data_IF_111936472991
#
_entry.id   IF_111936472991
#
_cell.length_a   1.000
_cell.length_b   1.000
_cell.length_c   1.000
_cell.angle_alpha   90.00
_cell.angle_beta   90.00
_cell.angle_gamma   90.00
#
_symmetry.space_group_name_H-M   'P 1'
#
loop_
_entity.id
_entity.type
_entity.pdbx_description
1 polymer ?
#
# COMPACT_ATOMS: atom_id res chain seq x y z
N UNK A 1 -43.81 83.42 52.12
CA UNK A 1 -44.23 82.07 53.33
C UNK A 1 -44.17 80.58 52.72
N UNK A 2 -43.77 79.85 53.09
CA UNK A 2 -44.38 78.36 52.85
C UNK A 2 -42.87 77.99 51.95
N UNK A 3 -42.19 76.99 52.44
CA UNK A 3 -40.90 76.01 52.03
C UNK A 3 -41.61 75.00 51.55
N UNK A 4 -41.14 74.06 49.87
CA UNK A 4 -41.22 72.78 49.85
C UNK A 4 -40.57 72.36 49.00
N UNK A 5 -40.00 71.59 49.73
CA UNK A 5 -38.41 70.76 49.84
C UNK A 5 -38.96 70.01 48.92
N UNK A 6 -37.79 69.97 47.70
CA UNK A 6 -37.24 68.72 46.72
C UNK A 6 -36.96 67.76 47.25
N UNK A 7 -37.54 66.22 47.33
CA UNK A 7 -36.86 65.07 46.90
C UNK A 7 -36.51 64.24 46.30
N UNK A 8 -34.52 63.95 46.32
CA UNK A 8 -34.31 63.61 44.79
C UNK A 8 -34.25 61.82 45.26
N UNK A 9 -35.37 61.20 44.37
CA UNK A 9 -34.97 59.36 44.47
C UNK A 9 -33.36 58.93 43.66
N UNK A 10 -32.96 58.46 44.04
CA UNK A 10 -31.70 57.98 43.34
C UNK A 10 -32.65 56.65 42.91
N UNK A 11 -32.44 56.17 41.82
CA UNK A 11 -32.42 55.04 41.36
C UNK A 11 -31.70 54.38 41.07
N UNK A 12 -31.01 53.26 41.90
CA UNK A 12 -29.36 52.21 41.29
C UNK A 12 -30.13 51.50 40.58
N UNK A 13 -29.20 51.55 39.56
CA UNK A 13 -29.55 50.29 38.63
C UNK A 13 -28.71 49.34 38.67
N UNK A 14 -29.38 48.29 39.27
CA UNK A 14 -28.49 47.30 39.57
C UNK A 14 -28.19 46.44 37.77
N UNK A 15 -27.03 46.86 37.18
CA UNK A 15 -26.69 45.55 35.90
C UNK A 15 -26.30 43.98 36.34
N UNK A 16 -27.22 43.39 36.09
CA UNK A 16 -26.90 42.22 36.22
C UNK A 16 -25.83 41.53 34.85
N UNK A 17 -24.65 41.11 34.60
CA UNK A 17 -23.97 40.70 34.27
C UNK A 17 -24.11 39.28 33.69
N UNK A 18 -24.67 38.78 32.97
CA UNK A 18 -25.11 37.30 32.74
C UNK A 18 -23.62 36.91 32.06
N UNK A 19 -22.66 36.10 33.43
CA UNK A 19 -21.60 35.53 32.63
C UNK A 19 -22.26 33.95 31.69
N UNK A 20 -22.54 34.15 30.26
CA UNK A 20 -22.52 32.59 29.87
C UNK A 20 -20.92 32.06 29.90
N UNK A 21 -21.38 31.01 31.26
CA UNK A 21 -20.00 30.17 30.82
C UNK A 21 -20.38 29.09 29.44
N UNK A 22 -19.92 29.44 28.25
CA UNK A 22 -19.90 28.66 27.45
C UNK A 22 -18.93 27.17 28.25
N UNK A 23 -19.36 26.03 28.31
CA UNK A 23 -18.90 24.85 28.93
C UNK A 23 -19.02 24.38 27.34
N UNK A 24 -17.34 24.14 26.83
CA UNK A 24 -16.92 23.59 26.01
C UNK A 24 -16.68 22.00 26.65
N UNK A 25 -17.96 21.45 25.98
CA UNK A 25 -17.80 20.09 26.00
C UNK A 25 -16.57 19.63 25.62
N UNK A 26 -15.91 19.28 26.30
CA UNK A 26 -14.53 18.53 26.23
C UNK A 26 -15.12 17.03 25.92
N UNK A 27 -15.27 16.60 24.62
CA UNK A 27 -15.19 15.07 24.39
C UNK A 27 -14.47 14.56 25.17
N UNK A 28 -14.53 13.86 26.31
CA UNK A 28 -13.21 12.77 26.80
C UNK A 28 -13.16 12.09 25.43
N UNK A 29 -11.68 12.12 25.40
CA UNK A 29 -10.97 11.40 24.03
C UNK A 29 -11.17 9.99 25.00
N UNK A 30 -11.55 9.17 24.28
CA UNK A 30 -11.84 7.63 24.57
C UNK A 30 -10.96 6.39 23.82
N UNK A 31 -10.20 5.86 24.05
CA UNK A 31 -9.24 4.94 23.81
C UNK A 31 -9.44 3.94 24.89
N UNK A 32 -9.98 2.48 24.46
CA UNK A 32 -10.40 1.18 25.20
C UNK A 32 -9.75 0.59 25.90
N UNK A 33 -8.20 0.61 26.09
CA UNK A 33 -7.53 0.05 27.23
C UNK A 33 -6.39 1.28 27.48
N UNK A 34 -6.46 2.31 26.92
CA UNK A 34 -4.85 3.68 27.63
C UNK A 34 -3.97 3.55 26.93
N UNK A 35 -4.04 2.61 25.44
CA UNK A 35 -2.95 2.09 24.44
C UNK A 35 -4.05 2.01 22.88
N UNK A 36 -3.20 2.62 21.71
CA UNK A 36 -3.37 2.23 20.77
C UNK A 36 -2.25 1.10 19.79
N UNK A 37 -2.85 -0.12 20.21
CA UNK A 37 -2.03 -0.52 19.33
C UNK A 37 -2.14 -0.96 17.85
N UNK A 38 -1.41 -0.84 16.91
CA UNK A 38 -1.23 -0.78 15.46
C UNK A 38 -0.36 -2.81 15.36
N UNK A 39 -0.87 -3.34 14.65
CA UNK A 39 -0.40 -4.68 14.28
C UNK A 39 0.35 -4.47 12.88
N UNK A 40 1.23 -5.11 12.66
CA UNK A 40 1.81 -5.05 11.15
C UNK A 40 2.31 -6.83 10.98
N UNK A 41 1.87 -7.47 10.23
CA UNK A 41 2.19 -8.72 9.91
C UNK A 41 2.49 -9.34 8.46
N UNK A 42 3.94 -9.73 8.35
CA UNK A 42 4.84 -9.29 7.69
C UNK A 42 5.47 -11.10 7.01
N UNK A 43 6.24 -11.39 5.89
CA UNK A 43 7.09 -12.19 5.56
C UNK A 43 8.28 -11.42 5.92
N UNK A 44 8.80 -11.96 7.11
CA UNK A 44 9.98 -11.50 7.78
C UNK A 44 11.36 -12.12 7.17
N UNK A 45 10.79 -13.77 6.71
CA UNK A 45 12.14 -14.51 6.62
C UNK A 45 11.83 -15.60 5.41
N UNK A 46 11.16 -14.89 4.63
CA UNK A 46 10.51 -15.96 2.97
C UNK A 46 10.53 -14.65 1.99
N UNK A 47 10.58 -15.62 1.18
CA UNK A 47 10.87 -14.74 -0.40
C UNK A 47 10.16 -13.04 -0.58
N UNK A 48 9.59 -12.76 0.43
CA UNK A 48 9.20 -10.93 0.32
C UNK A 48 10.17 -10.48 1.70
N UNK A 49 10.79 -11.14 2.28
CA UNK A 49 11.51 -10.26 3.40
C UNK A 49 11.77 -8.81 3.02
N UNK A 50 12.99 -8.88 1.92
CA UNK A 50 13.13 -7.94 1.38
C UNK A 50 12.54 -6.42 1.29
N UNK A 51 11.33 -7.05 0.57
CA UNK A 51 10.24 -5.95 -0.11
C UNK A 51 9.38 -5.52 1.06
N UNK A 52 9.31 -6.18 2.22
CA UNK A 52 8.45 -6.53 2.90
C UNK A 52 9.09 -6.13 4.21
N UNK A 53 8.95 -7.29 4.93
CA UNK A 53 9.43 -7.71 6.01
C UNK A 53 9.89 -6.78 7.23
N UNK A 54 11.03 -6.56 7.83
CA UNK A 54 11.45 -5.42 8.78
C UNK A 54 11.13 -3.90 8.46
N UNK A 55 11.60 -3.65 7.08
CA UNK A 55 11.18 -2.47 6.09
C UNK A 55 10.00 -2.13 6.64
N UNK A 56 8.90 -2.46 6.54
CA UNK A 56 7.58 -2.44 6.68
C UNK A 56 7.31 -1.95 8.16
N UNK A 57 7.78 -2.85 9.36
CA UNK A 57 7.71 -2.70 10.69
C UNK A 57 8.61 -0.97 11.12
N UNK A 58 9.50 -1.18 10.21
CA UNK A 58 10.16 0.41 10.59
C UNK A 58 9.83 1.56 9.89
N UNK A 59 8.89 1.41 8.59
CA UNK A 59 8.07 2.21 8.17
C UNK A 59 6.88 2.17 9.45
N UNK A 60 5.90 1.45 9.89
CA UNK A 60 4.96 1.51 10.70
C UNK A 60 5.48 2.57 12.23
N UNK A 61 6.47 1.99 12.46
CA UNK A 61 7.36 2.38 13.53
C UNK A 61 7.98 4.37 13.27
N UNK A 62 8.40 4.82 12.09
CA UNK A 62 8.71 5.92 11.52
C UNK A 62 7.35 6.54 11.92
N UNK A 63 6.20 5.79 11.20
CA UNK A 63 4.86 6.75 11.15
C UNK A 63 4.77 7.10 12.54
N UNK A 64 4.37 6.62 13.57
CA UNK A 64 4.18 6.57 14.95
C UNK A 64 5.22 7.87 15.85
N UNK A 65 6.40 7.75 15.28
CA UNK A 65 7.66 8.54 15.46
C UNK A 65 7.51 9.82 14.79
N UNK A 66 6.81 10.58 13.44
CA UNK A 66 6.30 11.25 13.09
C UNK A 66 5.10 11.99 14.05
N UNK A 67 4.34 11.20 14.17
CA UNK A 67 3.06 11.62 14.52
C UNK A 67 2.77 12.07 16.06
N UNK A 68 4.30 11.55 16.76
CA UNK A 68 4.72 11.72 18.24
C UNK A 68 4.52 10.83 19.09
N UNK A 69 4.19 9.67 19.08
CA UNK A 69 4.19 8.95 19.41
C UNK A 69 3.22 8.27 20.31
N UNK A 70 2.05 9.15 20.60
CA UNK A 70 0.56 9.23 20.83
C UNK A 70 -0.26 9.63 19.92
N UNK A 71 -1.58 9.20 20.47
CA UNK A 71 -2.74 9.72 20.05
C UNK A 71 -3.63 10.14 20.67
N UNK A 72 -4.57 11.50 20.91
CA UNK A 72 -5.57 11.54 22.25
C UNK A 72 -4.70 11.26 23.56
N UNK A 73 -3.69 12.24 23.78
CA UNK A 73 -2.38 11.41 25.14
C UNK A 73 -2.34 10.06 25.69
N UNK A 74 -3.01 9.02 24.79
CA UNK A 74 -2.02 7.93 24.47
C UNK A 74 -1.19 7.35 24.01
N UNK A 75 -0.28 6.73 24.43
CA UNK A 75 0.58 6.16 23.80
C UNK A 75 0.62 5.24 22.34
N UNK A 76 0.89 5.27 21.68
CA UNK A 76 0.65 3.78 20.67
C UNK A 76 2.08 3.38 20.21
N UNK A 77 1.80 1.76 20.30
CA UNK A 77 2.64 0.50 19.91
C UNK A 77 2.37 0.30 18.88
N UNK A 78 3.21 0.06 18.01
CA UNK A 78 3.60 -1.37 16.95
C UNK A 78 4.15 -2.48 17.64
N UNK A 79 3.13 -3.41 17.18
CA UNK A 79 3.65 -4.66 17.68
C UNK A 79 3.76 -5.79 15.74
N UNK A 80 4.24 -6.62 16.06
CA UNK A 80 4.18 -7.38 14.60
C UNK A 80 4.54 -8.38 14.70
N UNK A 81 4.80 -9.82 13.14
CA UNK A 81 4.63 -10.64 13.45
C UNK A 81 5.31 -11.30 12.18
N UNK A 82 5.41 -12.73 11.96
CA UNK A 82 6.41 -13.15 11.00
C UNK A 82 5.35 -14.44 10.57
N UNK A 83 4.75 -14.51 9.40
CA UNK A 83 3.80 -15.29 8.90
C UNK A 83 4.16 -16.20 8.12
N UNK A 84 6.09 -15.78 7.76
CA UNK A 84 6.53 -16.90 7.20
C UNK A 84 5.82 -17.18 5.77
N UNK A 85 5.08 -16.32 4.92
CA UNK A 85 4.27 -16.70 3.73
C UNK A 85 3.59 -17.66 3.96
N UNK A 86 2.71 -17.93 5.21
CA UNK A 86 1.88 -18.94 5.31
C UNK A 86 0.63 -18.60 6.31
N UNK A 87 -0.90 -18.76 5.26
CA UNK A 87 -2.04 -18.20 5.69
C UNK A 87 -2.62 -18.53 6.91
N UNK A 88 -2.11 -19.54 7.31
CA UNK A 88 -2.69 -19.97 8.66
C UNK A 88 -2.20 -19.75 9.93
N UNK A 89 -0.72 -19.39 9.36
CA UNK A 89 0.31 -18.29 10.52
C UNK A 89 -0.46 -16.94 10.89
N UNK A 90 -0.38 -16.17 9.68
CA UNK A 90 -0.89 -15.21 9.58
C UNK A 90 -2.17 -15.00 10.27
N UNK A 91 -3.53 -15.97 9.80
CA UNK A 91 -4.58 -15.91 10.88
C UNK A 91 -4.97 -16.08 12.26
N UNK A 92 -3.61 -16.99 12.65
CA UNK A 92 -3.57 -17.11 13.81
C UNK A 92 -3.26 -16.33 14.74
N UNK A 93 -2.07 -15.46 14.55
CA UNK A 93 -1.51 -14.14 14.58
C UNK A 93 -2.57 -13.22 15.33
N UNK A 94 -3.33 -13.16 13.76
CA UNK A 94 -4.68 -12.00 13.85
C UNK A 94 -5.56 -12.23 15.05
N UNK A 95 -6.17 -13.27 14.72
CA UNK A 95 -7.10 -14.07 16.10
C UNK A 95 -6.55 -13.75 17.50
N UNK A 96 -4.83 -14.11 17.90
CA UNK A 96 -4.68 -14.25 18.68
C UNK A 96 -4.44 -12.09 19.27
N UNK A 97 -3.83 -11.56 18.62
CA UNK A 97 -4.27 -10.40 18.70
C UNK A 97 -5.67 -9.38 19.02
N UNK A 98 -6.77 -9.73 18.21
CA UNK A 98 -8.20 -9.07 18.40
C UNK A 98 -8.72 -9.80 19.43
N UNK A 99 -8.52 -10.96 19.88
CA UNK A 99 -9.20 -11.57 20.68
C UNK A 99 -8.37 -11.50 22.65
N UNK A 100 -7.17 -11.47 22.51
CA UNK A 100 -6.39 -11.55 23.55
C UNK A 100 -5.07 -10.23 23.64
N UNK A 101 -4.70 -9.92 22.78
CA UNK A 101 -3.63 -9.28 22.81
C UNK A 101 -4.15 -7.59 22.65
N UNK A 102 -5.53 -7.42 22.38
CA UNK A 102 -6.08 -5.97 22.28
C UNK A 102 -6.11 -4.89 21.19
N UNK A 103 -5.24 -5.73 20.34
CA UNK A 103 -4.44 -4.54 19.15
C UNK A 103 -6.15 -4.23 18.45
N UNK A 104 -5.38 -3.02 17.98
CA UNK A 104 -7.10 -1.93 17.61
C UNK A 104 -6.87 -2.36 15.72
N UNK A 105 -6.41 -2.27 15.47
CA UNK A 105 -6.02 -2.13 14.13
C UNK A 105 -5.13 -2.99 13.25
N UNK A 106 -5.20 -4.06 12.56
CA UNK A 106 -4.06 -4.64 11.19
C UNK A 106 -3.38 -3.48 10.36
N UNK A 107 -2.08 -2.83 9.85
CA UNK A 107 -2.04 -2.16 9.35
C UNK A 107 -0.75 -2.39 7.84
N UNK A 108 -0.64 -3.43 7.70
CA UNK A 108 -0.33 -4.34 6.64
C UNK A 108 -0.33 -6.04 6.71
N UNK A 109 -0.83 -6.68 5.95
CA UNK A 109 0.22 -7.88 5.81
C UNK A 109 0.81 -8.39 4.47
N UNK A 110 2.13 -8.84 4.82
CA UNK A 110 2.37 -8.93 2.97
C UNK A 110 1.93 -10.20 2.19
N UNK A 111 2.06 -10.22 1.18
CA UNK A 111 1.56 -11.57 0.45
C UNK A 111 -0.23 -11.31 0.41
N UNK A 112 -0.38 -11.80 -0.91
CA UNK A 112 -2.25 -11.46 -1.21
C UNK A 112 -2.70 -13.10 -0.24
N UNK A 113 -2.22 -14.03 -0.23
CA UNK A 113 -2.84 -15.02 0.10
C UNK A 113 -3.30 -15.41 1.99
N UNK A 114 -1.46 -14.75 2.68
CA UNK A 114 -2.06 -14.45 4.02
C UNK A 114 -3.19 -12.88 4.14
N UNK A 115 -3.05 -11.79 3.62
CA UNK A 115 -3.90 -11.10 3.68
C UNK A 115 -5.51 -11.44 3.28
N UNK A 116 -5.35 -12.08 2.73
CA UNK A 116 -7.21 -12.46 2.57
C UNK A 116 -7.25 -13.70 3.47
N UNK A 117 -6.88 -14.58 4.01
CA UNK A 117 -7.40 -15.25 5.65
C UNK A 117 -7.07 -14.42 6.58
N UNK A 118 -6.76 -13.26 7.14
CA UNK A 118 -6.61 -11.90 7.96
C UNK A 118 -7.84 -11.42 7.71
N UNK A 119 -8.15 -10.76 6.57
CA UNK A 119 -8.92 -10.08 6.18
C UNK A 119 -10.57 -10.54 6.55
N UNK A 120 -10.38 -12.32 6.66
CA UNK A 120 -12.00 -12.24 6.92
C UNK A 120 -11.92 -12.33 8.34
N UNK A 121 -10.98 -12.94 9.41
CA UNK A 121 -11.05 -12.31 10.58
C UNK A 121 -11.07 -10.85 11.22
N UNK A 122 -10.37 -9.96 10.32
CA UNK A 122 -10.53 -8.85 10.70
C UNK A 122 -12.42 -8.21 10.49
N UNK A 123 -12.99 -8.50 9.26
CA UNK A 123 -14.51 -8.75 9.15
C UNK A 123 -15.45 -9.17 9.93
N UNK A 124 -14.70 -10.23 10.78
CA UNK A 124 -15.55 -11.39 11.36
C UNK A 124 -15.92 -10.76 13.08
N UNK A 125 -14.46 -9.47 13.13
CA UNK A 125 -13.98 -9.04 14.39
C UNK A 125 -14.37 -7.67 14.38
N UNK A 126 -14.78 -7.44 13.27
CA UNK A 126 -15.38 -6.00 12.77
C UNK A 126 -13.80 -4.98 13.02
N UNK A 127 -12.69 -5.30 12.53
CA UNK A 127 -11.86 -4.24 13.37
C UNK A 127 -11.46 -4.04 11.10
N UNK A 128 -10.90 -2.74 11.52
CA UNK A 128 -10.39 -1.71 10.66
C UNK A 128 -8.76 -2.76 10.11
N UNK A 129 -8.50 -2.56 8.83
CA UNK A 129 -7.29 -3.52 8.31
C UNK A 129 -7.17 -2.91 7.02
N UNK A 130 -5.45 -2.10 6.73
CA UNK A 130 -5.21 -1.53 5.89
C UNK A 130 -4.07 -2.75 5.19
N UNK A 131 -4.03 -2.56 3.84
CA UNK A 131 -3.15 -3.39 3.19
C UNK A 131 -2.63 -2.39 2.01
N UNK A 132 -1.16 -2.87 2.36
CA UNK A 132 -0.28 -1.88 1.64
C UNK A 132 0.35 -2.93 0.55
N UNK A 133 0.67 -4.16 0.86
CA UNK A 133 2.14 -5.13 0.55
C UNK A 133 1.46 -6.27 -0.62
N UNK A 134 -0.24 -6.47 -0.22
CA UNK A 134 -1.11 -7.16 -1.26
C UNK A 134 -1.34 -6.89 -2.23
N UNK A 135 -1.53 -7.10 -3.25
CA UNK A 135 -1.88 -6.89 -4.80
C UNK A 135 -3.12 -7.00 -5.24
N UNK A 136 -3.88 -8.09 -4.94
CA UNK A 136 -4.47 -8.83 -5.05
C UNK A 136 -6.18 -7.87 -5.29
N UNK A 137 -6.27 -7.62 -6.53
CA UNK A 137 -7.84 -6.99 -6.84
C UNK A 137 -8.70 -7.44 -6.00
N UNK A 138 -9.12 -8.70 -5.50
CA UNK A 138 -10.44 -9.30 -4.78
C UNK A 138 -10.31 -8.43 -3.82
N UNK A 139 -9.40 -7.93 -2.75
CA UNK A 139 -9.68 -7.17 -1.88
C UNK A 139 -10.46 -6.23 -2.03
N UNK A 140 -10.68 -5.67 -3.23
CA UNK A 140 -11.51 -4.58 -3.43
C UNK A 140 -12.14 -4.45 -4.04
N UNK A 141 -12.70 -5.93 -4.44
CA UNK A 141 -13.77 -6.45 -5.25
C UNK A 141 -14.87 -7.54 -4.61
N UNK A 142 -14.60 -8.86 -4.49
CA UNK A 142 -15.45 -9.76 -3.93
C UNK A 142 -15.31 -10.23 -2.42
N UNK A 143 -14.17 -9.67 -1.80
CA UNK A 143 -13.92 -9.94 -0.83
C UNK A 143 -13.57 -8.71 0.25
N UNK A 144 -14.03 -7.51 -0.25
CA UNK A 144 -14.24 -6.03 0.38
C UNK A 144 -15.39 -6.20 1.28
N UNK A 145 -14.82 -4.96 2.06
CA UNK A 145 -15.69 -5.20 3.35
C UNK A 145 -15.92 -3.41 3.71
N UNK A 146 -16.82 -2.76 5.05
CA UNK A 146 -16.81 -1.89 5.20
C UNK A 146 -15.85 -1.17 6.06
N UNK A 147 -14.63 -1.95 6.59
CA UNK A 147 -13.64 -1.80 7.33
C UNK A 147 -11.86 -2.27 6.80
N UNK A 148 -11.88 -2.61 6.17
CA UNK A 148 -11.11 -2.83 4.55
C UNK A 148 -10.98 -1.87 4.13
N UNK A 149 -9.36 -1.33 3.43
CA UNK A 149 -8.79 -0.31 2.80
C UNK A 149 -7.37 -1.08 2.23
N UNK A 150 -7.39 -0.74 0.87
CA UNK A 150 -6.72 -1.57 0.04
C UNK A 150 -5.65 -0.45 -0.43
N UNK A 151 -4.07 -0.30 0.28
CA UNK A 151 -3.85 1.16 0.23
C UNK A 151 -2.45 1.61 -1.46
N UNK A 152 -1.43 1.06 -1.15
CA UNK A 152 -0.57 0.69 -2.03
C UNK A 152 -1.04 0.74 -3.72
N UNK A 153 -1.09 -0.17 -3.77
CA UNK A 153 -1.08 -0.65 -4.95
C UNK A 153 -2.32 -1.65 -5.54
N UNK A 154 -2.55 -2.31 -6.89
CA UNK A 154 -3.22 -3.75 -6.72
C UNK A 154 -2.70 -3.77 -8.19
N UNK A 155 -2.73 -5.44 -8.47
CA UNK A 155 -2.66 -5.84 -9.81
C UNK A 155 -3.36 -5.14 -11.00
N UNK A 156 -4.56 -4.74 -11.24
CA UNK A 156 -5.01 -4.16 -12.26
C UNK A 156 -4.36 -2.50 -12.18
N UNK A 157 -3.90 -1.83 -11.19
CA UNK A 157 -2.93 -0.43 -11.63
C UNK A 157 -1.50 -1.10 -12.33
N UNK A 158 -0.84 -2.16 -12.03
CA UNK A 158 0.15 -2.91 -12.33
C UNK A 158 -0.18 -2.76 -13.94
N UNK A 159 -1.13 -3.98 -13.76
CA UNK A 159 -1.64 -4.33 -15.48
C UNK A 159 -1.78 -3.13 -15.91
N UNK A 160 -2.87 -2.06 -15.73
CA UNK A 160 -2.98 -0.95 -16.64
C UNK A 160 -1.95 0.55 -17.05
N UNK A 161 -0.78 -0.23 -16.17
CA UNK A 161 0.22 0.80 -16.16
C UNK A 161 1.12 0.27 -17.07
N UNK A 162 1.76 -0.49 -17.03
CA UNK A 162 2.62 -1.74 -17.76
C UNK A 162 2.52 -1.97 -18.84
N UNK A 163 1.33 -3.07 -18.77
CA UNK A 163 0.77 -3.86 -20.11
C UNK A 163 0.39 -2.85 -20.73
N UNK A 164 -0.65 -1.80 -20.57
CA UNK A 164 -0.73 -0.63 -21.40
C UNK A 164 0.37 -0.05 -22.31
N UNK A 165 1.13 0.27 -21.72
CA UNK A 165 2.45 0.91 -22.18
C UNK A 165 3.77 0.12 -23.43
N UNK A 166 3.65 -1.18 -22.94
CA UNK A 166 4.53 -1.97 -23.72
C UNK A 166 3.54 -2.76 -24.92
N UNK A 167 1.95 -2.78 -24.84
CA UNK A 167 1.00 -2.96 -26.00
C UNK A 167 1.40 -1.84 -27.55
N UNK A 168 0.98 0.00 -26.37
CA UNK A 168 0.98 0.83 -27.54
C UNK A 168 2.20 0.78 -28.27
N UNK A 169 3.50 0.01 -27.34
CA UNK A 169 4.97 0.24 -28.66
C UNK A 169 5.37 -1.02 -29.00
N UNK A 170 4.09 -1.91 -29.43
CA UNK A 170 4.28 -2.63 -29.94
C UNK A 170 4.45 -4.32 -29.62
N UNK A 171 4.33 -4.23 -28.35
CA UNK A 171 5.04 -5.50 -27.50
C UNK A 171 3.61 -6.06 -27.36
N UNK A 172 2.72 -7.07 -28.75
CA UNK A 172 1.27 -7.05 -28.78
C UNK A 172 1.09 -8.71 -28.02
N UNK A 173 2.09 -9.40 -28.25
CA UNK A 173 2.12 -11.05 -27.84
C UNK A 173 2.84 -10.92 -26.48
N UNK A 174 2.06 -11.86 -25.66
CA UNK A 174 2.62 -12.16 -24.17
C UNK A 174 2.37 -13.42 -24.02
N UNK A 175 3.35 -14.05 -22.59
CA UNK A 175 3.51 -15.16 -22.57
C UNK A 175 3.68 -14.86 -20.57
N UNK A 176 3.28 -15.63 -20.36
CA UNK A 176 3.27 -15.54 -18.36
C UNK A 176 3.86 -16.52 -17.88
N UNK A 177 4.99 -15.95 -17.19
CA UNK A 177 5.45 -16.84 -15.71
C UNK A 177 5.11 -16.44 -14.63
N UNK A 178 3.79 -17.51 -13.85
CA UNK A 178 3.36 -17.13 -12.55
C UNK A 178 3.68 -17.52 -11.82
N UNK A 179 3.60 -17.29 -10.46
CA UNK A 179 3.80 -17.38 -9.22
C UNK A 179 2.40 -18.06 -8.66
N UNK A 180 1.93 -19.81 -8.42
CA UNK A 180 0.91 -20.24 -8.42
C UNK A 180 0.33 -20.15 -7.27
N UNK A 181 -0.15 -18.87 -6.42
CA UNK A 181 -0.92 -18.54 -5.85
C UNK A 181 -1.53 -17.26 -6.02
N UNK A 182 -2.36 -16.50 -4.84
CA UNK A 182 -3.82 -15.79 -5.03
C UNK A 182 -2.94 -14.48 -5.88
N UNK A 183 -1.75 -13.83 -5.35
CA UNK A 183 -1.46 -12.63 -6.05
C UNK A 183 -1.29 -13.22 -7.80
N UNK A 184 0.26 -13.98 -7.81
CA UNK A 184 0.67 -14.19 -9.65
C UNK A 184 -0.68 -14.57 -10.40
N UNK A 185 -1.59 -15.22 -9.86
CA UNK A 185 -3.02 -15.65 -10.51
C UNK A 185 -3.39 -14.09 -10.92
N UNK A 186 -4.04 -13.35 -9.98
CA UNK A 186 -4.55 -12.35 -10.12
C UNK A 186 -3.94 -11.21 -11.30
N UNK A 187 -2.31 -11.05 -10.85
CA UNK A 187 -1.53 -10.48 -12.19
C UNK A 187 -1.37 -10.99 -13.20
N UNK A 188 -1.36 -12.27 -13.56
CA UNK A 188 -1.63 -12.68 -14.64
C UNK A 188 -2.54 -12.07 -15.65
N UNK A 189 -4.09 -12.47 -14.76
CA UNK A 189 -5.55 -12.28 -15.38
C UNK A 189 -5.53 -10.79 -15.51
N UNK A 190 -5.45 -9.77 -14.63
CA UNK A 190 -5.52 -8.69 -14.75
C UNK A 190 -4.51 -8.12 -16.02
N UNK A 191 -3.23 -8.62 -15.86
CA UNK A 191 -2.81 -7.78 -17.20
C UNK A 191 -2.86 -8.82 -18.65
N UNK A 192 -3.17 -9.91 -18.60
CA UNK A 192 -3.91 -10.40 -19.37
C UNK A 192 -5.09 -10.10 -20.28
N UNK A 193 -5.92 -9.90 -19.19
CA UNK A 193 -7.56 -8.66 -19.41
C UNK A 193 -7.04 -7.38 -20.35
N UNK A 194 -6.22 -6.61 -19.30
CA UNK A 194 -5.61 -5.05 -20.37
C UNK A 194 -4.85 -5.54 -21.48
N UNK A 195 -4.02 -6.49 -21.44
CA UNK A 195 -3.20 -6.68 -22.73
C UNK A 195 -4.24 -6.93 -23.94
N UNK A 196 -5.22 -7.57 -24.09
CA UNK A 196 -6.04 -7.86 -24.91
C UNK A 196 -7.29 -6.67 -25.01
N UNK A 197 -7.51 -5.84 -24.23
CA UNK A 197 -8.32 -5.03 -24.13
C UNK A 197 -7.81 -3.66 -25.15
N UNK A 198 -6.38 -3.70 -25.20
CA UNK A 198 -5.40 -3.04 -25.80
C UNK A 198 -4.70 -3.43 -26.80
N UNK A 199 -5.42 -4.26 -28.20
CA UNK A 199 -5.62 -5.28 -29.04
C UNK A 199 -4.11 -5.59 -29.07
N UNK A 200 -3.53 -6.45 -28.12
CA UNK A 200 -2.69 -7.49 -27.91
C UNK A 200 -2.66 -8.74 -27.69
N UNK A 201 -2.19 -9.98 -27.76
CA UNK A 201 -2.75 -11.58 -27.54
C UNK A 201 -1.94 -12.05 -26.70
N UNK A 202 -2.58 -13.14 -25.83
CA UNK A 202 -2.04 -13.69 -24.57
C UNK A 202 -1.40 -15.06 -25.29
N UNK A 203 -0.21 -15.21 -25.75
CA UNK A 203 0.24 -16.72 -26.20
C UNK A 203 -0.20 -17.85 -25.29
N UNK A 204 0.25 -17.97 -23.96
CA UNK A 204 0.43 -19.01 -23.11
C UNK A 204 0.77 -18.22 -21.69
N UNK A 205 0.64 -19.39 -20.78
CA UNK A 205 1.16 -18.93 -19.32
C UNK A 205 2.21 -20.57 -18.87
N UNK A 206 2.87 -20.27 -17.61
CA UNK A 206 3.42 -21.33 -17.24
C UNK A 206 3.65 -20.92 -15.83
N UNK A 207 2.66 -22.10 -14.98
CA UNK A 207 2.94 -21.50 -13.31
C UNK A 207 4.03 -22.50 -13.04
N UNK A 208 4.17 -21.53 -11.64
CA UNK A 208 5.83 -22.30 -10.74
C UNK A 208 5.76 -21.86 -9.45
N UNK A 209 5.67 -22.66 -8.40
CA UNK A 209 5.66 -22.42 -6.98
C UNK A 209 6.23 -21.42 -6.45
N UNK A 210 5.91 -20.30 -5.58
CA UNK A 210 6.51 -19.53 -4.66
C UNK A 210 7.88 -20.19 -4.12
N UNK A 211 8.62 -19.36 -4.03
CA UNK A 211 9.86 -20.11 -3.42
C UNK A 211 10.67 -20.92 -4.61
N UNK A 212 10.37 -20.70 -5.78
CA UNK A 212 11.30 -21.76 -7.28
C UNK A 212 12.79 -21.20 -6.80
N UNK A 213 13.60 -22.39 -6.63
CA UNK A 213 14.76 -22.26 -6.89
C UNK A 213 15.28 -21.93 -8.36
N UNK A 214 14.76 -22.64 -9.16
CA UNK A 214 15.07 -23.31 -10.82
C UNK A 214 14.04 -22.83 -11.85
N UNK A 215 14.17 -21.67 -12.54
CA UNK A 215 13.09 -21.22 -13.76
C UNK A 215 13.41 -21.82 -14.98
N UNK A 216 14.32 -23.05 -15.45
CA UNK A 216 15.12 -23.28 -16.34
C UNK A 216 13.55 -23.87 -17.42
N UNK A 217 13.03 -24.73 -16.49
CA UNK A 217 11.87 -25.36 -17.48
C UNK A 217 10.72 -24.51 -17.90
N UNK A 218 10.29 -23.61 -17.18
CA UNK A 218 9.29 -22.07 -17.19
C UNK A 218 9.87 -21.29 -18.10
N UNK A 219 11.57 -21.07 -18.22
CA UNK A 219 11.85 -19.87 -19.24
C UNK A 219 12.56 -20.73 -20.68
N UNK A 220 12.16 -21.98 -20.68
CA UNK A 220 12.86 -22.57 -22.25
C UNK A 220 10.93 -22.34 -22.93
N UNK A 221 10.17 -23.05 -21.81
CA UNK A 221 8.65 -22.58 -22.45
C UNK A 221 8.36 -21.18 -23.02
N UNK A 222 8.58 -20.50 -21.92
CA UNK A 222 8.49 -19.34 -22.55
C UNK A 222 9.17 -18.85 -23.42
N UNK A 223 10.83 -19.38 -24.06
CA UNK A 223 11.31 -19.07 -24.70
C UNK A 223 10.44 -18.97 -25.90
N UNK A 224 10.58 -20.76 -25.99
CA UNK A 224 9.61 -21.39 -27.43
C UNK A 224 8.21 -20.95 -27.36
N UNK A 225 7.15 -20.27 -26.84
CA UNK A 225 6.41 -19.25 -27.23
C UNK A 225 6.22 -18.45 -28.35
N UNK A 226 7.86 -17.54 -28.48
CA UNK A 226 8.22 -16.56 -29.18
C UNK A 226 7.38 -15.50 -29.01
N UNK A 227 6.57 -15.06 -28.15
CA UNK A 227 5.95 -13.89 -27.28
C UNK A 227 7.31 -12.46 -27.57
N UNK A 228 6.66 -11.90 -27.87
CA UNK A 228 7.33 -10.56 -27.93
C UNK A 228 7.79 -9.85 -26.64
N UNK A 229 7.10 -10.71 -25.43
CA UNK A 229 6.98 -9.91 -23.81
C UNK A 229 6.90 -11.10 -23.11
N UNK A 230 7.73 -11.67 -22.33
CA UNK A 230 7.52 -12.39 -21.43
C UNK A 230 7.34 -12.21 -19.83
N UNK A 231 6.60 -12.25 -19.50
CA UNK A 231 6.14 -11.28 -18.27
C UNK A 231 5.76 -12.39 -17.04
N UNK A 232 6.59 -11.61 -15.72
CA UNK A 232 6.82 -12.15 -14.88
C UNK A 232 5.87 -11.96 -13.78
N UNK A 233 4.74 -12.55 -13.52
CA UNK A 233 3.60 -12.63 -12.50
C UNK A 233 4.05 -13.01 -11.37
N UNK A 234 5.17 -12.50 -11.14
CA UNK A 234 5.96 -13.23 -9.27
C UNK A 234 6.43 -12.00 -8.52
N UNK A 235 7.08 -11.92 -7.69
CA UNK A 235 7.22 -10.66 -6.86
C UNK A 235 8.83 -11.26 -6.19
N UNK A 236 9.48 -10.69 -5.86
CA UNK A 236 10.84 -10.63 -4.51
C UNK A 236 11.85 -12.06 -5.25
N UNK A 237 11.97 -12.95 -4.26
CA UNK A 237 12.93 -13.80 -4.47
C UNK A 237 13.03 -14.04 -5.90
N UNK A 238 11.82 -14.74 -6.02
CA UNK A 238 10.88 -15.09 -7.25
C UNK A 238 11.48 -14.29 -8.23
N UNK A 239 10.87 -13.35 -8.70
CA UNK A 239 11.23 -11.89 -9.60
C UNK A 239 12.50 -12.16 -9.80
N UNK A 240 13.75 -12.22 -8.80
CA UNK A 240 14.93 -11.35 -8.67
C UNK A 240 15.60 -12.95 -9.35
N UNK A 241 15.50 -14.58 -9.29
CA UNK A 241 15.72 -15.31 -9.75
C UNK A 241 15.56 -15.71 -11.06
N UNK A 242 14.21 -15.53 -11.94
CA UNK A 242 13.81 -15.75 -12.99
C UNK A 242 14.89 -14.41 -13.81
N UNK A 243 14.45 -13.45 -13.34
CA UNK A 243 15.54 -12.37 -14.06
C UNK A 243 17.02 -13.12 -14.68
N UNK A 244 17.47 -12.95 -13.63
CA UNK A 244 19.14 -13.66 -13.64
C UNK A 244 19.00 -15.18 -14.30
N UNK A 245 18.03 -16.19 -14.16
CA UNK A 245 18.26 -17.34 -14.93
C UNK A 245 17.89 -16.62 -16.91
N UNK A 246 16.53 -15.63 -16.99
CA UNK A 246 16.70 -15.75 -18.12
C UNK A 246 17.94 -15.36 -18.51
N UNK A 247 18.59 -14.30 -18.51
CA UNK A 247 19.61 -14.12 -18.81
C UNK A 247 20.67 -14.72 -18.86
N UNK A 248 20.94 -15.47 -18.10
CA UNK A 248 22.09 -16.83 -18.88
C UNK A 248 21.72 -17.92 -19.76
N UNK A 249 19.62 -17.95 -19.18
CA UNK A 249 19.31 -18.20 -20.79
C UNK A 249 19.39 -17.89 -22.35
N UNK A 250 19.54 -16.22 -22.28
CA UNK A 250 19.67 -15.61 -23.45
C UNK A 250 18.52 -15.39 -24.07
N UNK A 251 17.78 -14.93 -23.01
CA UNK A 251 16.04 -15.25 -23.60
C UNK A 251 15.81 -13.22 -23.81
N UNK A 252 16.67 -12.45 -23.80
CA UNK A 252 16.61 -11.09 -23.66
C UNK A 252 17.41 -11.12 -25.48
N UNK A 253 18.44 -11.51 -25.42
CA UNK A 253 19.29 -11.45 -26.30
C UNK A 253 19.13 -12.01 -27.83
N UNK A 254 17.34 -12.99 -27.47
CA UNK A 254 16.44 -13.97 -28.36
C UNK A 254 15.86 -12.64 -29.09
N UNK A 255 15.72 -11.74 -28.50
CA UNK A 255 14.67 -10.51 -29.17
C UNK A 255 13.12 -10.50 -28.29
N UNK A 256 12.83 -11.36 -27.02
CA UNK A 256 11.84 -11.40 -26.36
C UNK A 256 12.29 -10.14 -25.10
N UNK A 257 11.28 -8.75 -24.96
CA UNK A 257 11.11 -8.27 -23.82
C UNK A 257 11.22 -9.30 -22.50
N UNK A 258 11.69 -8.83 -21.53
CA UNK A 258 11.08 -9.54 -20.28
C UNK A 258 10.13 -8.26 -19.30
N UNK A 259 9.61 -8.13 -18.68
CA UNK A 259 8.46 -7.23 -18.15
C UNK A 259 8.93 -8.01 -16.69
N UNK A 260 9.23 -7.48 -15.73
CA UNK A 260 8.75 -7.61 -14.05
C UNK A 260 7.89 -6.81 -13.71
N UNK A 261 6.10 -7.38 -13.69
CA UNK A 261 5.20 -6.77 -13.48
C UNK A 261 5.28 -6.12 -12.32
N UNK A 262 5.35 -7.00 -11.13
CA UNK A 262 5.79 -6.88 -9.80
C UNK A 262 7.36 -6.62 -9.22
N UNK A 263 8.11 -5.75 -10.06
CA UNK A 263 9.13 -5.34 -9.67
C UNK A 263 9.43 -3.85 -8.81
N UNK A 264 10.60 -4.24 -7.65
CA UNK A 264 10.60 -3.40 -6.86
C UNK A 264 11.88 -2.52 -6.69
N UNK A 265 12.59 -1.33 -6.27
CA UNK A 265 13.68 -0.98 -6.07
C UNK A 265 14.64 -1.55 -5.32
N UNK A 266 14.02 -2.81 -4.10
CA UNK A 266 14.93 -3.57 -3.20
C UNK A 266 15.35 -4.38 -4.74
N UNK A 267 14.30 -5.57 -5.69
CA UNK A 267 15.27 -6.05 -6.64
C UNK A 267 16.00 -5.64 -7.50
N UNK A 268 15.70 -4.62 -8.04
CA UNK A 268 16.85 -3.44 -8.82
C UNK A 268 18.21 -3.87 -8.15
N UNK A 269 17.80 -3.36 -6.68
CA UNK A 269 19.74 -3.47 -6.24
C UNK A 269 19.93 -4.86 -5.76
N UNK A 270 19.10 -5.96 -5.82
CA UNK A 270 19.52 -7.23 -5.69
C UNK A 270 20.27 -7.72 -6.92
N UNK A 271 20.07 -7.60 -7.88
CA UNK A 271 20.31 -7.94 -9.18
C UNK A 271 21.31 -7.14 -10.12
N UNK A 272 21.68 -5.64 -9.49
CA UNK A 272 22.29 -4.94 -10.33
C UNK A 272 21.82 -3.92 -11.60
N UNK A 273 22.11 -2.96 -11.83
CA UNK A 273 21.73 -2.26 -13.14
C UNK A 273 22.25 -3.36 -13.83
N UNK A 274 23.23 -3.53 -14.18
CA UNK A 274 23.84 -4.21 -15.36
C UNK A 274 22.43 -5.48 -15.92
N UNK A 275 21.91 -6.28 -15.02
CA UNK A 275 20.77 -7.11 -15.27
C UNK A 275 19.54 -6.24 -15.51
N UNK A 276 19.11 -5.33 -14.55
CA UNK A 276 17.63 -4.60 -14.47
C UNK A 276 17.68 -3.44 -15.57
N UNK A 277 18.72 -3.39 -15.79
CA UNK A 277 18.01 -2.17 -17.11
C UNK A 277 17.55 -2.29 -18.21
N UNK A 278 16.40 -1.18 -18.21
CA UNK A 278 15.22 -1.06 -18.93
C UNK A 278 14.04 -2.06 -18.67
N UNK A 279 13.87 -2.82 -17.54
CA UNK A 279 13.16 -2.92 -17.27
C UNK A 279 12.01 -2.07 -16.51
N UNK A 280 10.69 -2.23 -17.37
CA UNK A 280 9.56 -1.15 -16.78
C UNK A 280 8.95 -1.58 -15.38
N UNK A 281 8.99 -0.96 -14.48
CA UNK A 281 8.70 -0.75 -13.20
C UNK A 281 7.44 0.11 -12.81
N UNK A 282 6.07 -0.53 -12.50
CA UNK A 282 5.21 0.79 -11.65
C UNK A 282 5.56 0.71 -10.40
N UNK A 283 5.42 1.66 -9.89
CA UNK A 283 5.42 1.78 -8.59
C UNK A 283 4.65 3.42 -7.89
N UNK A 284 3.91 3.09 -7.12
CA UNK A 284 2.84 4.16 -6.06
C UNK A 284 4.16 5.50 -6.00
N UNK A 285 5.24 5.21 -5.66
CA UNK A 285 6.25 6.15 -4.83
C UNK A 285 7.23 5.60 -5.47
N UNK A 286 8.39 7.04 -5.24
CA UNK A 286 9.58 6.38 -5.49
C UNK A 286 10.79 7.55 -4.42
N UNK A 287 11.95 6.84 -4.06
CA UNK A 287 12.24 7.65 -2.52
C UNK A 287 13.25 9.51 -3.18
N UNK A 288 13.42 9.23 -4.85
CA UNK A 288 13.86 10.78 -5.04
C UNK A 288 13.17 11.33 -5.61
N UNK A 289 11.63 11.71 -5.53
CA UNK A 289 10.68 12.06 -6.18
C UNK A 289 10.92 13.40 -5.85
N UNK A 290 10.90 13.97 -4.65
CA UNK A 290 11.32 15.50 -4.37
C UNK A 290 12.31 15.62 -2.82
N UNK A 291 12.01 16.46 -2.41
CA UNK A 291 13.63 16.92 -0.99
C UNK A 291 12.42 16.51 -0.05
N UNK A 292 11.13 16.51 0.04
CA UNK A 292 10.21 15.45 1.57
C UNK A 292 10.74 13.88 1.05
N UNK A 293 10.49 13.26 0.18
CA UNK A 293 10.55 11.83 -0.20
C UNK A 293 12.37 11.43 0.13
N UNK A 294 13.52 12.48 -0.54
CA UNK A 294 14.46 12.18 0.09
C UNK A 294 15.13 12.46 1.85
N UNK A 295 14.46 13.39 2.40
CA UNK A 295 14.71 12.70 3.63
C UNK A 295 14.38 12.27 4.77
N UNK A 296 12.98 11.50 4.33
CA UNK A 296 11.97 10.79 4.71
C UNK A 296 12.89 9.59 4.49
N UNK A 297 13.41 9.09 3.38
CA UNK A 297 13.72 7.96 2.81
C UNK A 297 15.39 7.70 3.19
N UNK A 298 15.68 8.94 3.49
CA UNK A 298 17.58 8.57 4.05
C UNK A 298 17.43 7.82 5.49
N UNK A 299 16.27 9.05 6.33
CA UNK A 299 16.32 8.34 7.65
C UNK A 299 15.68 7.44 7.84
N UNK A 300 14.61 6.31 6.84
CA UNK A 300 14.51 5.04 6.51
C UNK A 300 15.78 4.18 6.21
N UNK A 301 16.64 4.78 5.21
CA UNK A 301 18.11 3.89 5.38
C UNK A 301 18.93 4.21 6.57
N UNK A 302 18.77 5.00 6.93
CA UNK A 302 19.60 4.79 8.23
C UNK A 302 19.34 3.48 9.50
N UNK A 303 18.26 3.25 9.61
CA UNK A 303 17.62 2.38 10.08
C UNK A 303 17.45 0.83 9.88
N UNK A 304 17.26 0.94 7.86
CA UNK A 304 17.32 -0.41 7.46
C UNK A 304 18.03 -0.94 6.39
N UNK A 305 19.08 0.44 6.09
CA UNK A 305 20.44 0.01 5.48
C UNK A 305 19.55 -0.27 3.59
N UNK A 306 18.32 -0.14 3.28
CA UNK A 306 18.21 -0.09 2.20
C UNK A 306 17.16 1.12 1.80
N UNK A 307 17.11 1.37 0.24
CA UNK A 307 15.91 2.09 0.25
C UNK A 307 14.21 2.19 0.63
N UNK A 308 13.18 2.82 0.80
CA UNK A 308 12.20 2.04 0.88
C UNK A 308 11.59 1.89 -1.00
N UNK A 309 10.66 0.78 -0.83
CA UNK A 309 9.87 0.90 -2.26
C UNK A 309 7.85 1.54 -1.38
N UNK A 310 7.26 1.10 -2.30
CA UNK A 310 6.08 1.90 -2.38
C UNK A 310 5.24 0.65 -1.34
N UNK A 311 5.30 -0.56 -1.07
CA UNK A 311 4.98 -1.09 -0.15
C UNK A 311 5.08 -0.88 1.65
N UNK A 312 6.48 -0.30 1.65
CA UNK A 312 6.74 -0.28 3.29
C UNK A 312 6.57 1.57 2.83
N UNK A 313 6.59 2.21 1.46
CA UNK A 313 5.86 3.89 2.25
C UNK A 313 4.41 3.84 2.02
N UNK A 314 3.42 2.68 1.64
CA UNK A 314 2.15 2.52 1.80
C UNK A 314 2.03 2.16 3.24
N UNK A 315 2.91 1.43 4.36
CA UNK A 315 2.86 1.17 5.55
C UNK A 315 2.76 2.19 6.54
N UNK A 316 3.56 2.89 6.16
CA UNK A 316 4.16 4.28 6.71
C UNK A 316 2.76 5.26 6.41
N UNK A 317 2.00 5.32 5.40
CA UNK A 317 1.30 6.35 4.56
C UNK A 317 -0.03 6.16 5.54
N UNK A 318 -0.29 4.60 5.91
CA UNK A 318 -1.39 3.92 6.48
C UNK A 318 -1.88 4.25 7.70
N UNK A 319 -0.29 4.20 8.37
CA UNK A 319 -0.02 4.40 9.64
C UNK A 319 -0.66 5.65 10.24
N UNK A 320 0.28 6.18 9.40
CA UNK A 320 -0.08 8.14 9.69
C UNK A 320 -1.28 8.75 10.08
N UNK A 321 -1.90 7.92 8.58
CA UNK A 321 -3.62 7.94 8.46
C UNK A 321 -4.51 7.82 9.17
N UNK A 322 -4.67 6.84 9.65
CA UNK A 322 -4.92 6.09 10.83
C UNK A 322 -4.99 6.75 11.97
N UNK A 323 -3.80 6.96 12.80
CA UNK A 323 -3.62 7.88 13.57
C UNK A 323 -4.01 9.36 13.57
N UNK A 324 -4.30 10.09 12.36
CA UNK A 324 -4.70 11.17 12.40
C UNK A 324 -6.34 10.92 12.21
N UNK A 325 -6.83 9.86 11.86
CA UNK A 325 -8.36 9.25 12.22
C UNK A 325 -8.71 9.16 13.27
N UNK A 326 -7.58 8.72 13.98
CA UNK A 326 -8.13 8.36 15.39
C UNK A 326 -8.32 9.98 16.01
N UNK A 327 -7.22 10.65 15.68
CA UNK A 327 -7.07 12.22 16.46
C UNK A 327 -8.28 12.75 16.20
N UNK A 328 -8.78 12.66 15.10
CA UNK A 328 -9.79 13.28 14.35
C UNK A 328 -11.51 12.73 15.13
N UNK A 329 -11.42 11.55 15.50
CA UNK A 329 -12.49 10.88 15.62
C UNK A 329 -12.50 11.03 17.21
N UNK A 330 -11.87 11.35 18.30
CA UNK A 330 -11.32 11.78 19.62
C UNK A 330 -11.66 10.06 20.17
N UNK A 331 -11.49 9.08 19.37
CA UNK A 331 -11.41 7.75 20.31
C UNK A 331 -11.13 6.47 19.01
N UNK A 332 -10.72 5.61 19.63
CA UNK A 332 -10.21 4.45 18.83
C UNK A 332 -11.69 3.35 18.36
N UNK A 333 -12.05 3.35 18.69
CA UNK A 333 -13.39 2.79 17.86
C UNK A 333 -13.37 2.64 16.24
N UNK A 334 -13.60 1.69 16.23
CA UNK A 334 -13.68 1.18 14.64
C UNK A 334 -14.41 1.89 13.79
N UNK A 335 -16.18 2.21 13.91
CA UNK A 335 -16.70 2.99 13.14
C UNK A 335 -16.29 4.22 12.97
N UNK A 336 -16.14 5.15 14.17
CA UNK A 336 -15.80 6.40 14.38
C UNK A 336 -14.52 6.52 13.26
N UNK A 337 -13.93 5.61 13.80
CA UNK A 337 -12.28 5.98 13.36
C UNK A 337 -12.36 5.44 11.88
N UNK A 338 -13.15 4.58 10.97
CA UNK A 338 -13.19 4.15 9.74
C UNK A 338 -14.47 5.52 8.79
N UNK A 339 -14.60 6.05 9.21
CA UNK A 339 -15.74 6.97 8.97
C UNK A 339 -14.75 8.28 8.92
N UNK A 340 -13.52 8.70 9.58
CA UNK A 340 -12.41 9.66 9.82
C UNK A 340 -11.54 9.23 8.74
N UNK A 341 -11.07 8.13 8.24
CA UNK A 341 -10.41 7.53 7.57
C UNK A 341 -10.91 7.76 6.25
N UNK A 342 -12.23 7.78 5.78
CA UNK A 342 -12.71 8.14 4.57
C UNK A 342 -13.21 9.26 4.33
N UNK A 343 -13.34 10.49 5.04
CA UNK A 343 -13.46 11.83 5.09
C UNK A 343 -12.38 12.47 4.76
N UNK A 344 -10.85 12.11 5.16
CA UNK A 344 -10.14 12.79 5.79
C UNK A 344 -8.99 12.41 4.43
N UNK A 345 -8.64 13.41 3.31
CA UNK A 345 -7.54 13.13 2.84
C UNK A 345 -6.31 12.63 3.01
N UNK A 346 -6.09 11.56 2.27
CA UNK A 346 -4.84 11.16 2.77
C UNK A 346 -3.75 12.08 1.98
N UNK A 347 -2.90 12.84 2.75
CA UNK A 347 -1.91 14.08 2.40
C UNK A 347 -1.40 13.51 3.76
N UNK A 348 0.18 13.29 3.04
CA UNK A 348 1.62 13.02 3.89
C UNK A 348 2.81 13.36 3.20
N UNK A 349 3.95 12.86 2.91
CA UNK A 349 5.30 12.59 2.55
C UNK A 349 5.01 12.08 0.74
N UNK A 350 4.63 10.78 1.00
CA UNK A 350 4.57 10.12 -0.35
C UNK A 350 3.41 10.22 -1.62
N UNK A 351 2.18 10.66 -0.47
CA UNK A 351 0.80 10.74 -1.18
C UNK A 351 0.22 12.26 -0.94
N UNK A 352 -0.22 12.83 -1.89
CA UNK A 352 -0.97 14.07 -1.92
C UNK A 352 -2.97 14.24 -2.42
N UNK A 353 -3.51 13.83 -1.74
CA UNK A 353 -5.12 14.13 -1.43
C UNK A 353 -5.48 13.20 -2.16
N UNK A 354 -5.21 11.91 -1.81
CA UNK A 354 -5.31 10.47 -1.88
C UNK A 354 -6.66 10.35 -1.01
N UNK A 355 -7.42 9.51 -1.74
CA UNK A 355 -8.88 9.34 -1.18
C UNK A 355 -9.18 7.69 -1.28
N UNK A 356 -10.10 7.58 0.61
CA UNK A 356 -10.33 5.78 0.02
C UNK A 356 -11.83 6.28 -0.54
N UNK A 357 -12.19 5.34 -1.73
CA UNK A 357 -13.42 5.02 -2.08
C UNK A 357 -14.47 4.12 -1.20
N UNK A 358 -15.47 4.13 -1.75
CA UNK A 358 -16.10 2.76 -0.81
C UNK A 358 -16.32 1.82 -1.19
N UNK A 359 -15.72 1.39 -2.28
CA UNK A 359 -14.75 -0.56 -2.59
C UNK A 359 -13.72 -0.45 -1.37
N UNK A 360 -13.25 0.10 -0.39
CA UNK A 360 -12.44 0.35 0.03
C UNK A 360 -10.70 0.48 -0.52
N UNK A 361 -10.55 1.13 -1.99
CA UNK A 361 -9.76 1.37 -2.73
C UNK A 361 -9.00 2.77 -2.04
N UNK A 362 -7.96 2.98 -1.68
CA UNK A 362 -7.14 4.45 -1.75
C UNK A 362 -6.71 4.62 -2.81
N UNK A 363 -7.14 5.50 -3.62
CA UNK A 363 -6.90 6.21 -5.26
C UNK A 363 -5.83 7.61 -4.52
N UNK A 364 -4.68 7.28 -5.81
CA UNK A 364 -4.06 8.14 -5.78
C UNK A 364 -2.71 7.92 -7.10
N UNK A 365 -2.16 8.83 -7.15
CA UNK A 365 -1.08 8.83 -8.88
C UNK A 365 -0.55 7.92 -8.32
N UNK A 366 -0.39 6.70 -9.99
CA UNK A 366 0.91 5.93 -10.21
C UNK A 366 1.90 6.26 -10.38
N UNK A 367 3.19 5.74 -10.73
CA UNK A 367 4.15 6.21 -11.55
C UNK A 367 4.81 5.22 -12.41
N UNK A 368 5.17 5.14 -13.81
CA UNK A 368 5.59 4.24 -14.17
C UNK A 368 7.34 4.44 -14.94
N UNK A 369 8.07 3.37 -14.32
CA UNK A 369 9.08 3.87 -14.29
C UNK A 369 9.98 3.09 -15.62
N UNK A 370 11.12 3.43 -15.61
CA UNK A 370 12.63 2.87 -16.48
C UNK A 370 13.65 2.64 -15.48
N UNK A 371 14.12 1.36 -15.65
CA UNK A 371 15.19 0.90 -14.78
C UNK A 371 16.23 1.89 -15.70
N UNK A 372 17.00 2.33 -14.82
CA UNK A 372 18.38 3.18 -15.64
C UNK A 372 19.81 2.34 -16.02
N UNK A 373 20.20 2.70 -17.26
CA UNK A 373 21.64 2.38 -17.58
C UNK A 373 22.53 2.37 -16.05
N UNK A 374 23.74 1.45 -16.05
CA UNK A 374 24.70 1.55 -15.20
C UNK A 374 25.40 3.40 -15.19
N UNK A 375 25.55 3.66 -16.92
CA UNK A 375 26.33 5.32 -16.67
C UNK A 375 24.65 6.22 -17.23
N UNK A 376 23.49 5.97 -16.50
CA UNK A 376 22.84 7.01 -16.58
C UNK A 376 23.00 7.20 -14.38
N UNK A 377 22.61 6.45 -13.64
CA UNK A 377 23.06 6.37 -12.09
C UNK A 377 24.29 6.85 -12.09
N UNK A 378 23.74 7.97 -11.28
CA UNK A 378 24.74 8.72 -10.49
C UNK A 378 25.13 8.66 -9.16
N UNK A 379 24.62 7.39 -8.30
CA UNK A 379 24.71 7.23 -7.00
C UNK A 379 23.96 5.85 -6.95
N UNK A 380 24.61 5.14 -5.68
CA UNK A 380 23.74 3.83 -5.10
C UNK A 380 22.26 3.73 -5.63
N UNK A 381 21.12 3.40 -5.30
CA UNK A 381 20.04 3.47 -5.67
C UNK A 381 18.80 4.71 -6.49
N UNK A 382 20.22 5.45 -7.01
CA UNK A 382 19.33 6.34 -8.27
C UNK A 382 19.03 5.53 -9.54
N UNK A 383 18.10 4.51 -9.30
CA UNK A 383 17.85 3.56 -10.43
C UNK A 383 16.68 3.89 -11.54
N UNK A 384 16.24 4.71 -11.09
CA UNK A 384 14.57 5.28 -11.64
C UNK A 384 14.55 6.25 -12.84
N UNK A 385 14.37 5.79 -13.86
CA UNK A 385 13.70 6.97 -14.79
C UNK A 385 12.26 7.09 -14.60
N UNK A 386 11.76 8.42 -14.12
CA UNK A 386 10.26 8.54 -14.65
C UNK A 386 10.17 8.66 -16.31
N UNK A 387 8.83 7.95 -17.14
CA UNK A 387 8.20 7.33 -18.32
C UNK A 387 6.96 8.24 -17.77
N UNK A 388 6.49 8.19 -17.14
CA UNK A 388 5.13 8.62 -17.32
C UNK A 388 4.38 8.54 -15.23
N UNK A 389 3.31 9.88 -15.54
CA UNK A 389 2.59 9.83 -14.41
C UNK A 389 1.03 9.19 -14.71
N UNK A 390 0.93 8.26 -14.16
CA UNK A 390 -0.87 7.78 -14.06
C UNK A 390 -1.60 8.15 -13.32
N UNK A 391 -2.53 9.63 -13.67
CA UNK A 391 -2.95 9.79 -12.70
C UNK A 391 -4.40 8.70 -11.73
N UNK A 392 -4.92 9.29 -10.64
CA UNK A 392 -5.39 8.71 -10.01
C UNK A 392 -6.95 7.87 -10.62
N UNK A 393 -7.32 8.90 -11.06
CA UNK A 393 -9.19 8.73 -11.78
C UNK A 393 -8.51 7.33 -12.89
N UNK A 394 -7.68 7.07 -13.25
CA UNK A 394 -7.28 6.21 -14.57
C UNK A 394 -6.05 4.87 -13.60
N UNK A 395 -5.67 4.89 -12.65
CA UNK A 395 -5.01 4.09 -12.73
C UNK A 395 -5.25 2.89 -11.74
N UNK A 396 -5.91 3.07 -11.16
CA UNK A 396 -7.38 2.15 -10.51
C UNK A 396 -8.71 1.70 -11.51
N UNK A 397 -8.87 0.41 -11.11
CA UNK A 397 -10.45 -0.26 -12.06
C UNK A 397 -11.30 0.78 -11.52
N UNK A 398 -11.94 1.41 -12.27
CA UNK A 398 -13.43 2.32 -12.37
C UNK A 398 -14.16 1.44 -11.30
N UNK A 399 -15.38 1.96 -10.47
CA UNK A 399 -16.26 2.22 -9.80
C UNK A 399 -17.06 1.49 -10.31
N UNK A 400 -17.39 1.53 -11.55
CA UNK A 400 -18.32 1.12 -12.24
C UNK A 400 -18.32 -0.39 -12.70
N UNK A 401 -16.90 -0.84 -13.15
CA UNK A 401 -16.55 -2.22 -12.56
C UNK A 401 -16.42 -2.61 -11.36
N UNK A 402 -16.26 -2.28 -10.28
CA UNK A 402 -16.58 -2.93 -9.32
C UNK A 402 -17.75 -4.31 -8.81
N UNK A 403 -16.84 -5.14 -8.39
CA UNK A 403 -17.86 -6.22 -7.63
C UNK A 403 -17.87 -6.12 -6.31
N UNK A 404 -17.49 -5.41 -5.46
CA UNK A 404 -17.88 -4.99 -3.95
C UNK A 404 -19.30 -4.61 -4.42
N UNK A 405 -19.45 -5.82 -3.06
CA UNK A 405 -21.40 -5.90 -2.90
C UNK A 405 -21.38 -4.11 -2.25
N UNK A 406 -20.32 -3.72 -1.55
CA UNK A 406 -20.75 -1.96 -0.90
C UNK A 406 -21.13 -1.03 -1.97
N UNK A 407 -20.68 -1.29 -2.98
CA UNK A 407 -20.70 0.10 -4.42
C UNK A 407 -22.08 -0.27 -4.79
N UNK A 408 -22.69 0.78 -4.69
CA UNK A 408 -24.18 1.08 -5.20
C UNK A 408 -24.01 0.85 -6.86
N UNK A 409 -24.60 0.44 -7.54
CA UNK A 409 -24.96 0.17 -8.98
C UNK A 409 -26.04 0.93 -9.42
#
# INVERSE_FOLDING_TARGET
MRRSELGACFTTAIASVFLCTVSALAQNAQVSDGVVRVGVIEDMSGVYADITGKGAVTAAQMAVEDFGGKVLGMPVEVVFADHQNKPDIAANAARKWFDTDKVDVILDVASSSPALAVLEIAKEKKKIITLSSPGSTRITNEVCGPYVVHWAYDTFAIANSTGKALVSQGFDTWYFVTADYAFGQGLEKDTGDVVKASGGKVAGATKHPVGTADFASVLLQAQSSKAKVVALANAGGDTINSIKQAAEFGLTAGGQKLSALAGFINDVHGLGLKEAQGLTITEASYWDMNDETRKWSKRFYGKVNAMPNMLQTGTYSSVLHYLKAVQAAGTDSTEEVMKKMRELPVNDVFYKNGKIREDGRMVHDMYLFEVKKPNESKAPWDYYKLLATVPADQAFQPLAQSRCPLVKK
#
